data_IF_876178645622
#
_entry.id   IF_876178645622
#
_cell.length_a   1.000
_cell.length_b   1.000
_cell.length_c   1.000
_cell.angle_alpha   90.00
_cell.angle_beta   90.00
_cell.angle_gamma   90.00
#
_symmetry.space_group_name_H-M   'P 1'
#
loop_
_entity.id
_entity.type
_entity.pdbx_description
1 polymer ?
#
# COMPACT_ATOMS: atom_id res chain seq x y z
N UNK A 1 2.39 18.29 -2.28
CA UNK A 1 3.63 17.23 -1.85
C UNK A 1 3.68 16.23 -3.08
N UNK A 2 5.39 16.13 -2.71
CA UNK A 2 6.32 15.25 -3.73
C UNK A 2 6.61 14.12 -3.14
N UNK A 3 6.76 13.15 -3.95
CA UNK A 3 7.34 11.22 -3.64
C UNK A 3 7.81 11.01 -2.37
N UNK A 4 9.18 11.65 -2.41
CA UNK A 4 9.89 11.78 -0.58
C UNK A 4 8.64 12.39 0.38
N UNK A 5 8.10 13.25 0.10
CA UNK A 5 7.06 13.64 1.34
C UNK A 5 5.87 12.42 1.36
N UNK A 6 5.16 11.71 0.42
CA UNK A 6 4.46 11.35 -0.05
C UNK A 6 4.78 9.34 1.05
N UNK A 7 6.22 9.22 0.84
CA UNK A 7 6.86 8.29 1.58
C UNK A 7 7.00 8.45 3.08
N UNK A 8 7.28 9.49 3.42
CA UNK A 8 7.46 9.91 4.89
C UNK A 8 6.29 9.66 5.32
N UNK A 9 5.10 9.69 4.03
CA UNK A 9 3.60 10.08 4.89
C UNK A 9 2.97 8.66 4.98
N UNK A 10 3.79 8.05 4.19
CA UNK A 10 3.48 6.24 4.30
C UNK A 10 4.26 5.56 5.27
N UNK A 11 5.09 5.98 5.55
CA UNK A 11 6.25 5.41 6.95
C UNK A 11 5.61 5.97 8.17
N UNK A 12 5.21 7.47 8.47
CA UNK A 12 4.35 7.59 9.51
C UNK A 12 2.68 7.13 9.59
N UNK A 13 2.28 6.68 8.79
CA UNK A 13 0.60 6.21 8.85
C UNK A 13 0.91 4.68 9.06
N UNK A 14 1.62 4.22 8.13
CA UNK A 14 2.29 2.47 8.16
C UNK A 14 0.88 2.01 6.99
N UNK A 15 -0.24 2.38 7.37
CA UNK A 15 -1.37 2.09 6.47
C UNK A 15 -1.83 2.79 5.46
N UNK A 16 -2.30 3.09 4.61
CA UNK A 16 -2.60 4.04 3.80
C UNK A 16 -3.64 3.12 2.38
N UNK A 17 -4.87 4.12 2.01
CA UNK A 17 -5.45 3.54 1.32
C UNK A 17 -5.01 4.37 -0.19
N UNK A 18 -4.38 4.23 -1.32
CA UNK A 18 -3.88 4.23 -2.86
C UNK A 18 -5.00 5.48 -3.04
N UNK A 19 -6.35 4.91 -3.49
CA UNK A 19 -7.31 6.33 -3.91
C UNK A 19 -8.31 6.41 -3.65
N UNK A 20 -8.90 5.09 -2.50
CA UNK A 20 -10.34 4.50 -1.97
C UNK A 20 -10.59 5.25 -0.43
N UNK A 21 -11.55 5.58 0.01
CA UNK A 21 -12.17 6.41 0.56
C UNK A 21 -12.49 4.80 2.45
N UNK A 22 -11.69 5.18 3.47
CA UNK A 22 -11.99 4.33 4.97
C UNK A 22 -11.74 4.65 5.69
N UNK A 23 -11.11 3.89 6.75
CA UNK A 23 -10.77 4.16 7.98
C UNK A 23 -9.40 4.77 8.05
N UNK A 24 -8.37 4.03 7.04
CA UNK A 24 -6.88 4.45 6.71
C UNK A 24 -7.19 6.50 5.81
N UNK A 25 -6.12 6.75 5.75
CA UNK A 25 -5.81 7.73 5.25
C UNK A 25 -5.46 7.52 3.67
N UNK A 26 -6.30 8.09 3.00
CA UNK A 26 -5.61 8.17 1.41
C UNK A 26 -4.63 8.95 0.78
N UNK A 27 -3.90 8.47 0.09
CA UNK A 27 -2.62 8.91 -0.78
C UNK A 27 -3.12 10.04 -1.43
N UNK A 28 -3.76 9.81 -2.11
CA UNK A 28 -4.25 11.03 -3.74
C UNK A 28 -4.21 11.86 -2.72
N UNK A 29 -5.78 12.05 -1.80
CA UNK A 29 -6.07 13.25 -0.74
C UNK A 29 -5.22 13.91 -0.08
N UNK A 30 -4.24 13.51 0.27
CA UNK A 30 -2.88 13.82 0.84
C UNK A 30 -2.28 14.33 -0.18
N UNK A 31 -1.67 13.94 -1.18
CA UNK A 31 -1.33 14.64 -2.19
C UNK A 31 -1.30 15.85 -2.53
N UNK A 32 -3.35 16.35 -2.91
CA UNK A 32 -4.05 17.31 -3.07
C UNK A 32 -4.23 18.44 -1.86
N UNK A 33 -3.82 18.00 -0.12
CA UNK A 33 -3.85 18.65 1.04
C UNK A 33 -5.58 19.01 1.17
N UNK A 34 -6.24 18.19 0.11
CA UNK A 34 -7.82 18.10 0.12
C UNK A 34 -8.86 17.04 -0.30
N UNK A 35 -10.11 16.65 0.70
CA UNK A 35 -11.11 15.68 -0.26
C UNK A 35 -11.05 15.67 -1.87
N UNK A 36 -11.21 14.29 -2.60
CA UNK A 36 -11.54 14.55 -4.05
C UNK A 36 -12.53 13.95 -4.31
N UNK A 37 -13.40 14.48 -4.84
CA UNK A 37 -15.07 14.62 -5.26
C UNK A 37 -14.58 14.04 -6.39
N UNK A 38 -15.32 12.59 -6.42
CA UNK A 38 -15.13 11.60 -8.09
C UNK A 38 -13.47 11.12 -8.01
N UNK A 39 -13.48 10.89 -9.36
CA UNK A 39 -12.40 9.81 -9.85
C UNK A 39 -11.05 11.43 -9.97
N UNK A 40 -9.87 11.00 -9.42
CA UNK A 40 -8.78 11.89 -9.36
C UNK A 40 -7.82 11.62 -10.65
N UNK A 41 -8.46 10.95 -11.61
CA UNK A 41 -7.96 11.00 -12.66
C UNK A 41 -8.54 12.42 -13.68
N UNK A 42 -9.49 12.51 -13.34
CA UNK A 42 -10.51 13.79 -13.57
C UNK A 42 -10.03 14.95 -13.14
N UNK A 43 -9.22 14.75 -11.87
CA UNK A 43 -8.94 16.38 -11.18
C UNK A 43 -7.82 17.13 -12.01
N UNK A 44 -7.60 18.59 -11.62
CA UNK A 44 -6.75 19.37 -12.16
C UNK A 44 -5.73 19.12 -11.74
N UNK A 45 -5.03 18.36 -10.40
CA UNK A 45 -3.56 17.67 -9.92
C UNK A 45 -3.65 16.93 -10.36
N UNK A 46 -4.65 15.69 -11.61
CA UNK A 46 -4.82 14.40 -11.81
C UNK A 46 -2.74 14.05 -12.31
N UNK A 47 -2.36 14.68 -12.90
CA UNK A 47 -0.86 14.39 -13.16
C UNK A 47 0.60 14.73 -12.13
N UNK A 48 0.12 15.21 -11.35
CA UNK A 48 0.73 15.22 -9.84
C UNK A 48 0.78 14.36 -8.88
N UNK A 49 -0.69 14.04 -9.25
CA UNK A 49 -1.22 12.90 -8.70
C UNK A 49 -0.56 11.37 -9.15
N UNK A 50 -0.81 10.93 -10.17
CA UNK A 50 -0.16 10.15 -11.56
C UNK A 50 1.32 9.96 -10.68
N UNK A 51 2.27 11.06 -11.10
CA UNK A 51 3.85 11.08 -10.61
C UNK A 51 4.21 10.69 -9.48
N UNK A 52 3.39 11.14 -8.47
CA UNK A 52 3.81 10.90 -6.97
C UNK A 52 3.33 9.24 -6.26
N UNK A 53 1.95 8.96 -6.88
CA UNK A 53 1.11 7.49 -6.45
C UNK A 53 2.23 6.88 -7.16
N UNK A 54 2.54 6.58 -8.35
CA UNK A 54 3.63 5.43 -9.13
C UNK A 54 4.78 5.04 -8.85
N UNK A 55 5.42 6.61 -8.34
CA UNK A 55 6.46 6.56 -7.22
C UNK A 55 6.43 5.51 -6.36
N UNK A 56 5.24 6.03 -5.44
CA UNK A 56 5.57 5.36 -4.08
C UNK A 56 5.21 4.37 -4.36
N UNK A 57 4.66 3.60 -5.24
CA UNK A 57 3.95 2.02 -5.57
C UNK A 57 5.14 1.37 -6.03
N UNK A 58 6.32 1.59 -7.06
CA UNK A 58 7.55 1.00 -7.12
C UNK A 58 8.28 1.10 -6.06
N UNK A 59 8.17 1.89 -4.86
CA UNK A 59 9.26 1.97 -4.48
C UNK A 59 9.74 0.58 -3.04
N UNK A 60 10.36 0.29 -2.84
CA UNK A 60 10.62 -0.99 -2.56
C UNK A 60 10.24 -1.23 -0.79
N UNK A 61 10.62 -0.46 -0.06
CA UNK A 61 9.47 -0.48 1.11
C UNK A 61 8.53 -0.09 1.27
N UNK A 62 7.78 -0.10 0.11
CA UNK A 62 5.91 -0.59 -0.19
C UNK A 62 5.66 -1.49 -0.48
N UNK A 63 5.09 -2.53 0.43
CA UNK A 63 4.16 -3.13 0.22
C UNK A 63 2.70 -2.82 -0.14
N UNK A 64 2.22 -2.97 -2.07
CA UNK A 64 1.28 -2.53 -2.61
C UNK A 64 0.16 -3.70 -2.68
N UNK A 65 -0.76 -3.69 -1.74
CA UNK A 65 -2.01 -4.87 -1.64
C UNK A 65 -3.30 -4.51 -1.45
N UNK A 66 -4.07 -5.82 -0.96
CA UNK A 66 -5.41 -5.46 -1.14
C UNK A 66 -6.34 -5.95 0.12
N UNK A 67 -5.18 -5.59 1.34
CA UNK A 67 -5.69 -5.26 2.48
C UNK A 67 -6.57 -4.79 3.42
N UNK A 68 -7.18 -3.76 2.79
CA UNK A 68 -8.28 -3.43 3.65
C UNK A 68 -9.65 -3.40 2.95
N UNK A 69 -10.47 -4.32 2.95
CA UNK A 69 -11.76 -4.71 2.21
C UNK A 69 -11.40 -4.75 0.92
N UNK A 70 -10.44 -5.29 0.33
CA UNK A 70 -9.96 -5.00 -1.24
C UNK A 70 -9.61 -4.18 -1.97
N UNK A 71 -9.42 -3.26 -1.46
CA UNK A 71 -8.83 -1.91 -1.66
C UNK A 71 -7.36 -1.84 -1.87
N UNK A 72 -7.02 -0.87 -2.87
CA UNK A 72 -5.58 -0.91 -3.08
C UNK A 72 -4.65 0.15 -2.12
N UNK A 73 -3.82 -0.87 -1.08
CA UNK A 73 -3.36 0.27 0.08
C UNK A 73 -2.19 -0.25 0.16
N UNK A 74 -1.05 0.76 0.56
CA UNK A 74 0.28 0.81 0.79
C UNK A 74 0.49 1.12 2.29
N UNK A 75 1.24 -0.47 2.40
CA UNK A 75 2.06 -0.69 3.39
C UNK A 75 3.36 -0.63 3.71
N UNK A 76 3.71 0.18 4.51
CA UNK A 76 5.17 0.33 5.09
C UNK A 76 6.30 -0.75 5.60
N UNK A 77 7.36 -0.95 4.77
CA UNK A 77 7.94 -1.96 5.14
C UNK A 77 8.10 -2.64 6.97
N UNK A 78 8.06 -1.31 7.78
CA UNK A 78 7.79 -1.83 9.47
C UNK A 78 6.65 -2.29 9.53
N UNK A 79 6.05 -2.80 9.00
CA UNK A 79 4.25 -3.31 9.29
C UNK A 79 4.62 -4.77 8.21
N UNK A 80 5.23 -4.73 7.56
CA UNK A 80 5.40 -6.65 7.20
C UNK A 80 4.96 -7.81 8.02
N UNK A 81 5.98 -7.67 9.36
CA UNK A 81 5.68 -8.41 10.32
C UNK A 81 4.65 -8.54 10.60
N UNK A 82 3.78 -7.42 10.42
CA UNK A 82 2.46 -7.42 11.07
C UNK A 82 1.65 -8.34 10.38
N UNK A 83 1.68 -8.02 8.90
CA UNK A 83 0.81 -8.73 8.21
C UNK A 83 1.08 -10.17 7.98
N UNK A 84 2.38 -10.52 7.94
CA UNK A 84 2.96 -11.92 8.08
C UNK A 84 2.43 -12.50 9.09
N UNK A 85 2.66 -12.17 10.74
CA UNK A 85 2.11 -12.74 11.48
C UNK A 85 0.31 -12.71 11.39
N UNK A 86 -0.28 -12.44 10.99
CA UNK A 86 -1.53 -12.08 10.63
C UNK A 86 -2.30 -12.95 9.25
N UNK A 87 -0.92 -13.42 8.32
CA UNK A 87 -1.23 -14.50 7.12
C UNK A 87 -2.27 -15.06 7.28
N UNK A 88 -2.69 -16.20 8.38
CA UNK A 88 -3.36 -17.21 8.42
C UNK A 88 -4.84 -16.71 8.79
N UNK A 89 -5.03 -15.43 9.62
CA UNK A 89 -6.06 -15.24 9.24
C UNK A 89 -6.86 -13.71 8.15
N UNK A 90 -6.05 -13.78 6.92
CA UNK A 90 -6.22 -13.07 6.30
C UNK A 90 -6.60 -13.45 5.26
N UNK A 91 -7.50 -13.14 4.29
CA UNK A 91 -7.19 -14.16 2.66
C UNK A 91 -5.99 -14.01 1.88
N UNK A 92 -6.15 -14.97 0.79
CA UNK A 92 -4.35 -14.76 0.40
C UNK A 92 -4.32 -13.64 -0.99
N UNK A 93 -5.55 -13.04 -1.24
CA UNK A 93 -5.42 -11.91 -2.24
C UNK A 93 -5.50 -10.69 -1.97
N UNK A 94 -5.76 -10.50 -0.33
CA UNK A 94 -5.57 -9.29 0.44
C UNK A 94 -4.17 -9.30 0.61
N UNK A 95 -3.61 -10.38 1.00
CA UNK A 95 -1.57 -10.19 1.01
C UNK A 95 -1.06 -10.15 -0.36
N UNK A 96 -0.98 -10.65 -1.30
CA UNK A 96 -0.44 -10.55 -2.69
C UNK A 96 -0.58 -9.20 -3.25
N UNK A 97 1.16 -8.95 -3.49
CA UNK A 97 1.71 -7.86 -3.58
C UNK A 97 1.38 -7.30 -5.29
N UNK A 98 0.87 -6.47 -5.34
CA UNK A 98 0.68 -5.58 -6.75
C UNK A 98 1.81 -5.12 -7.09
N UNK A 99 1.92 -5.30 -8.11
CA UNK A 99 2.86 -4.07 -9.05
C UNK A 99 2.00 -3.71 -10.33
N UNK A 100 2.56 -2.46 -10.63
CA UNK A 100 2.04 -2.34 -11.83
C UNK A 100 3.20 -2.11 -12.86
N UNK A 101 3.11 -2.91 -14.21
CA UNK A 101 4.34 -3.06 -14.42
C UNK A 101 3.68 -2.46 -16.00
N UNK A 102 4.39 -0.96 -16.31
CA UNK A 102 4.52 -0.09 -17.62
C UNK A 102 5.17 -1.80 -18.57
N UNK A 103 4.01 -1.83 -19.45
CA UNK A 103 4.18 -2.35 -20.68
C UNK A 103 4.99 -1.54 -21.79
N UNK A 104 5.89 -1.35 -22.96
CA UNK A 104 6.15 -0.57 -23.63
C UNK A 104 5.17 -0.36 -24.58
N UNK A 105 4.13 -0.37 -24.75
CA UNK A 105 2.87 -0.16 -24.89
C UNK A 105 2.17 1.06 -24.65
N UNK A 106 2.46 1.31 -23.57
CA UNK A 106 1.68 2.08 -22.31
C UNK A 106 0.39 1.23 -21.96
N UNK A 107 -0.20 0.13 -22.00
CA UNK A 107 -0.91 -0.65 -21.29
C UNK A 107 -0.25 -0.83 -19.38
N UNK A 108 -1.07 -0.16 -18.95
CA UNK A 108 -0.89 -1.18 -17.39
C UNK A 108 -1.09 -2.70 -16.84
N UNK A 109 0.01 -3.71 -16.95
CA UNK A 109 -0.29 -4.58 -16.20
C UNK A 109 -0.09 -5.06 -15.04
N UNK A 110 -1.60 -5.77 -13.70
CA UNK A 110 -1.16 -5.73 -12.83
C UNK A 110 -0.03 -7.32 -12.92
N UNK A 111 1.02 -6.89 -12.04
CA UNK A 111 1.80 -8.37 -11.72
C UNK A 111 1.31 -8.64 -10.39
N UNK A 112 0.72 -9.90 -9.95
CA UNK A 112 0.36 -10.30 -8.56
C UNK A 112 1.48 -11.34 -8.18
N UNK A 113 2.33 -10.88 -6.97
CA UNK A 113 3.36 -12.13 -6.83
C UNK A 113 2.55 -11.94 -5.46
N UNK A 114 2.39 -13.45 -5.11
CA UNK A 114 1.34 -14.07 -3.56
C UNK A 114 2.57 -14.14 -2.83
N UNK A 115 2.01 -13.88 -1.25
CA UNK A 115 2.66 -14.43 -0.15
C UNK A 115 2.89 -15.39 -0.02
N UNK A 116 3.82 -16.29 0.48
CA UNK A 116 5.09 -15.26 0.91
C UNK A 116 6.12 -14.76 -0.05
N UNK A 117 5.67 -15.26 -1.21
CA UNK A 117 7.14 -14.61 -2.21
C UNK A 117 8.18 -13.53 -1.95
N UNK A 118 7.28 -12.33 -2.12
CA UNK A 118 7.76 -11.27 -1.74
C UNK A 118 7.70 -10.94 -0.53
N UNK A 119 8.33 -11.65 0.62
CA UNK A 119 8.22 -11.23 1.85
C UNK A 119 9.89 -11.27 2.03
N UNK A 120 10.67 -10.64 2.74
CA UNK A 120 11.86 -10.50 2.77
C UNK A 120 12.36 -11.30 4.02
N UNK A 121 13.35 -12.20 3.95
CA UNK A 121 13.73 -13.49 5.10
C UNK A 121 13.48 -12.32 7.00
N UNK A 122 14.24 -11.33 6.74
CA UNK A 122 13.93 -10.27 8.18
C UNK A 122 12.91 -10.21 9.05
N UNK A 123 11.77 -10.03 7.70
CA UNK A 123 10.62 -9.72 8.12
C UNK A 123 9.86 -10.97 8.18
N UNK A 124 9.82 -11.92 7.52
CA UNK A 124 9.14 -13.34 8.07
C UNK A 124 10.25 -13.87 9.69
N UNK A 125 11.02 -13.56 9.96
CA UNK A 125 11.84 -13.97 11.06
C UNK A 125 11.00 -13.56 12.35
N UNK A 126 11.10 -11.70 12.04
CA UNK A 126 10.61 -10.75 13.21
C UNK A 126 8.63 -11.18 13.07
N UNK A 127 7.93 -11.96 12.27
CA UNK A 127 6.57 -12.23 12.51
C UNK A 127 6.23 -13.09 13.12
N UNK A 128 7.47 -14.14 13.68
CA UNK A 128 7.09 -15.42 14.32
C UNK A 128 6.90 -14.96 16.06
N UNK A 129 7.64 -14.13 15.92
CA UNK A 129 7.38 -13.63 17.90
C UNK A 129 6.44 -12.21 18.24
N UNK A 130 5.40 -12.30 16.83
CA UNK A 130 4.41 -11.09 17.47
C UNK A 130 3.39 -11.70 17.68
N UNK A 131 2.74 -10.56 18.82
CA UNK A 131 1.41 -10.96 18.95
C UNK A 131 0.64 -10.81 18.22
N UNK A 132 -0.53 -11.54 17.87
CA UNK A 132 -1.61 -11.21 16.13
C UNK A 132 -2.44 -10.57 16.64
N UNK A 133 -2.80 -9.77 18.18
CA UNK A 133 -3.27 -8.20 18.72
C UNK A 133 -2.82 -7.20 18.41
N UNK A 134 -1.62 -7.33 18.86
CA UNK A 134 -0.35 -6.34 18.38
C UNK A 134 -0.55 -6.26 16.68
N UNK A 135 -0.42 -6.68 16.32
CA UNK A 135 -0.55 -6.99 14.86
C UNK A 135 -1.36 -6.42 13.81
N UNK A 136 -2.96 -6.74 14.25
CA UNK A 136 -3.99 -6.37 14.05
C UNK A 136 -3.96 -4.72 14.55
N UNK A 137 -3.92 -4.45 15.87
CA UNK A 137 -3.56 -3.15 16.05
C UNK A 137 -3.27 -2.42 15.08
N UNK A 138 -1.50 -2.29 14.93
CA UNK A 138 -1.03 -1.88 14.24
C UNK A 138 -1.03 -1.61 12.32
N UNK A 139 -1.77 -2.80 12.03
CA UNK A 139 -2.60 -2.59 10.41
C UNK A 139 -3.84 -1.84 10.56
N UNK A 140 -4.72 -1.62 11.69
CA UNK A 140 -5.78 -0.62 11.89
C UNK A 140 -7.14 -1.96 11.51
N UNK A 141 -6.77 -2.77 11.73
CA UNK A 141 -7.69 -4.78 11.42
C UNK A 141 -8.41 -4.63 12.55
#
# INVERSE_FOLDING_TARGET
>A
MNAQQALTFVEQRGVVLASARGKAPTLTEAIVGAPIKGSWWGHPEGKRIFAVLSEVQEHDDILVCRLLGGKLTLVHRRLWPAVAALAGELPANALARVRQLHTASGKHVNQEVPFPQWLPPDAAAQARGLDPVRAREALGL
#
